data_IF_938564497910
#
_entry.id   IF_938564497910
#
_cell.length_a   1.000
_cell.length_b   1.000
_cell.length_c   1.000
_cell.angle_alpha   90.00
_cell.angle_beta   90.00
_cell.angle_gamma   90.00
#
_symmetry.space_group_name_H-M   'P 1'
#
loop_
_entity.id
_entity.type
_entity.pdbx_description
1 polymer ?
#
# COMPACT_ATOMS: atom_id res chain seq x y z
N UNK A 1 -21.29 2.47 6.90
CA UNK A 1 -20.40 3.31 7.62
C UNK A 1 -19.55 2.37 8.73
N UNK A 2 -18.92 1.37 7.48
CA UNK A 2 -17.75 0.76 7.98
C UNK A 2 -16.08 1.38 7.14
N UNK A 3 -15.21 1.74 7.93
CA UNK A 3 -13.70 2.20 7.43
C UNK A 3 -13.32 3.02 8.43
N UNK A 4 -14.03 3.53 9.41
CA UNK A 4 -13.25 3.89 9.74
C UNK A 4 -12.92 3.58 11.88
N UNK A 5 -11.78 3.08 11.35
CA UNK A 5 -11.41 2.73 12.63
C UNK A 5 -10.38 3.50 14.21
N UNK A 6 -11.04 3.44 15.02
CA UNK A 6 -9.83 4.54 16.06
C UNK A 6 -9.16 4.17 16.33
N UNK A 7 -8.62 2.96 16.38
CA UNK A 7 -7.36 2.51 15.87
C UNK A 7 -6.80 1.67 15.24
N UNK A 8 -6.61 2.14 13.80
CA UNK A 8 -5.88 1.51 12.69
C UNK A 8 -4.70 1.12 12.90
N UNK A 9 -4.75 -0.74 12.84
CA UNK A 9 -3.47 -1.16 12.68
C UNK A 9 -2.16 -0.91 11.48
N UNK A 10 -2.74 -0.13 10.95
CA UNK A 10 -1.77 0.29 9.57
C UNK A 10 -2.40 1.56 9.19
N UNK A 11 -1.68 2.65 9.03
CA UNK A 11 -1.81 3.83 7.95
C UNK A 11 -1.07 3.98 6.69
N UNK A 12 -2.00 4.38 5.74
CA UNK A 12 -0.89 4.91 4.58
C UNK A 12 -1.49 5.88 4.37
N UNK A 13 -0.39 6.93 3.91
CA UNK A 13 -1.13 8.61 3.92
C UNK A 13 0.14 8.66 2.62
N UNK A 14 -0.63 9.62 1.27
CA UNK A 14 -0.47 10.22 0.30
C UNK A 14 -0.19 11.91 0.26
N UNK A 15 0.66 11.98 -0.46
CA UNK A 15 0.86 13.59 -0.60
C UNK A 15 -0.60 14.41 -1.15
N UNK A 16 -0.68 13.41 -2.10
CA UNK A 16 -1.91 13.89 -2.96
C UNK A 16 -3.20 13.06 -3.51
N UNK A 17 -4.27 12.99 -3.49
CA UNK A 17 -5.35 12.18 -3.78
C UNK A 17 -4.73 12.11 -5.26
N UNK A 18 -4.35 12.55 -6.39
CA UNK A 18 -3.85 12.14 -7.86
C UNK A 18 -2.57 11.53 -7.22
N UNK A 19 -1.74 11.27 -6.51
CA UNK A 19 -0.69 10.51 -6.34
C UNK A 19 -1.65 8.52 -5.62
N UNK A 20 -2.45 9.03 -5.07
CA UNK A 20 -3.47 7.36 -4.81
C UNK A 20 -3.96 6.93 -5.59
N UNK A 21 -4.05 7.81 -6.75
CA UNK A 21 -5.05 8.10 -7.63
C UNK A 21 -4.21 6.68 -8.99
N UNK A 22 -2.70 7.50 -9.34
CA UNK A 22 -2.18 6.90 -9.91
C UNK A 22 -1.09 5.57 -9.13
N UNK A 23 -1.03 5.59 -7.73
CA UNK A 23 -0.51 4.82 -7.79
C UNK A 23 -1.27 3.45 -7.38
N UNK A 24 -3.12 4.00 -7.49
CA UNK A 24 -3.87 2.43 -7.15
C UNK A 24 -3.78 2.35 -8.77
N UNK A 25 -4.62 2.83 -9.86
CA UNK A 25 -4.11 2.48 -11.63
C UNK A 25 -2.87 1.91 -11.68
N UNK A 26 -1.37 1.84 -10.83
CA UNK A 26 -0.12 0.95 -11.22
C UNK A 26 0.62 2.24 -12.26
N UNK A 27 0.40 3.15 -12.74
CA UNK A 27 1.15 4.38 -13.27
C UNK A 27 2.13 4.92 -12.40
N UNK A 28 2.88 4.43 -11.13
CA UNK A 28 3.87 4.75 -10.27
C UNK A 28 4.21 4.12 -9.74
N UNK A 29 5.54 4.03 -9.75
CA UNK A 29 6.43 2.43 -8.71
C UNK A 29 5.90 2.86 -7.03
N UNK A 30 5.35 2.38 -6.34
CA UNK A 30 5.04 2.38 -4.68
C UNK A 30 6.36 2.35 -3.76
N UNK A 31 7.15 1.24 -4.29
CA UNK A 31 8.54 1.05 -3.79
C UNK A 31 9.52 2.60 -3.84
N UNK A 32 9.06 3.15 -4.63
CA UNK A 32 9.82 4.99 -5.32
C UNK A 32 9.04 5.94 -4.61
N UNK A 33 7.18 5.84 -4.83
CA UNK A 33 7.41 6.47 -3.61
C UNK A 33 7.77 7.08 -2.55
N UNK A 34 7.43 5.54 -2.13
CA UNK A 34 7.84 5.41 -0.56
C UNK A 34 9.10 5.97 0.16
N UNK A 35 10.32 5.73 -1.27
CA UNK A 35 11.56 5.73 -1.03
C UNK A 35 11.43 7.67 -1.23
N UNK A 36 10.85 8.23 -1.90
CA UNK A 36 10.21 9.58 -2.03
C UNK A 36 10.28 10.05 -0.47
N UNK A 37 9.54 9.87 -0.22
CA UNK A 37 8.65 10.19 1.16
C UNK A 37 7.23 10.49 0.27
N UNK A 38 6.61 10.37 -0.54
CA UNK A 38 5.53 11.23 -1.02
C UNK A 38 4.15 10.06 -0.86
N UNK A 39 4.73 9.02 -0.48
CA UNK A 39 3.83 7.56 0.40
C UNK A 39 4.47 7.27 1.85
N UNK A 40 3.50 7.43 2.67
CA UNK A 40 4.33 7.08 3.91
C UNK A 40 3.45 5.82 4.52
N UNK A 41 3.90 4.68 5.00
CA UNK A 41 3.34 3.71 5.41
C UNK A 41 3.62 3.59 6.81
N UNK A 42 2.85 3.58 8.02
CA UNK A 42 3.04 3.55 9.22
C UNK A 42 1.98 2.63 9.84
N UNK A 43 2.82 2.08 11.27
CA UNK A 43 2.16 1.01 12.08
C UNK A 43 2.82 -0.50 11.57
N UNK A 44 2.33 -1.64 11.46
CA UNK A 44 2.35 -2.82 11.38
C UNK A 44 3.15 -3.11 9.98
N UNK A 45 4.20 -2.26 9.94
CA UNK A 45 4.87 -3.19 8.33
C UNK A 45 4.83 -4.49 8.51
N UNK A 46 4.84 -5.51 8.50
CA UNK A 46 4.70 -6.62 8.34
C UNK A 46 3.24 -7.12 7.80
N UNK A 47 2.08 -6.41 7.94
CA UNK A 47 0.82 -6.50 6.78
C UNK A 47 1.38 -5.88 5.83
N UNK A 48 2.29 -4.85 5.21
CA UNK A 48 2.73 -4.43 4.11
C UNK A 48 3.72 -5.56 3.55
N UNK A 49 4.37 -6.24 4.44
CA UNK A 49 5.50 -7.06 3.69
C UNK A 49 4.91 -8.38 3.46
N UNK A 50 3.33 -8.66 4.32
CA UNK A 50 3.03 -9.84 3.64
C UNK A 50 2.32 -9.16 2.40
N UNK A 51 1.67 -8.56 2.13
CA UNK A 51 1.15 -8.58 0.87
C UNK A 51 2.00 -8.30 -0.44
N UNK A 52 3.33 -7.92 -0.36
CA UNK A 52 3.92 -8.87 -1.61
C UNK A 52 4.11 -10.24 -1.24
N UNK A 53 4.42 -11.01 -0.21
CA UNK A 53 4.23 -12.47 -0.35
C UNK A 53 2.86 -13.20 -0.52
N UNK A 54 2.05 -12.83 -0.57
CA UNK A 54 0.66 -13.45 -0.91
C UNK A 54 0.42 -12.84 -2.50
N UNK A 55 1.13 -11.80 -2.79
CA UNK A 55 0.71 -11.56 -4.23
C UNK A 55 1.35 -12.47 -5.17
N UNK A 56 2.78 -12.60 -4.88
CA UNK A 56 4.11 -13.62 -5.16
C UNK A 56 3.28 -15.15 -5.25
N UNK A 57 2.49 -15.34 -4.17
CA UNK A 57 1.82 -16.65 -3.96
C UNK A 57 0.65 -16.90 -5.34
N UNK A 58 -0.30 -15.79 -4.87
CA UNK A 58 -0.96 -15.78 -6.38
C UNK A 58 -0.95 -15.93 -7.45
N UNK A 59 0.48 -15.81 -8.16
CA UNK A 59 1.01 -15.44 -9.12
C UNK A 59 1.41 -17.46 -9.51
N UNK A 60 1.24 -18.34 -8.41
CA UNK A 60 1.67 -19.64 -8.72
C UNK A 60 0.48 -20.42 -8.66
N UNK A 61 -0.97 -19.74 -8.66
CA UNK A 61 -2.48 -20.45 -9.00
C UNK A 61 -2.91 -19.76 -9.81
N UNK A 62 -1.66 -19.03 -11.10
CA UNK A 62 -2.31 -18.40 -11.91
C UNK A 62 -2.03 -18.85 -13.62
N UNK A 63 -0.88 -20.10 -12.71
CA UNK A 63 -0.78 -20.80 -14.04
C UNK A 63 -1.07 -22.20 -14.30
#
# INVERSE_FOLDING_TARGET
NQGISEKPRAIMQFDTIDLAYDLFNGKVNSLECIGKGTVEIRGMLSMVDNMNRILDRVALYLA
#
